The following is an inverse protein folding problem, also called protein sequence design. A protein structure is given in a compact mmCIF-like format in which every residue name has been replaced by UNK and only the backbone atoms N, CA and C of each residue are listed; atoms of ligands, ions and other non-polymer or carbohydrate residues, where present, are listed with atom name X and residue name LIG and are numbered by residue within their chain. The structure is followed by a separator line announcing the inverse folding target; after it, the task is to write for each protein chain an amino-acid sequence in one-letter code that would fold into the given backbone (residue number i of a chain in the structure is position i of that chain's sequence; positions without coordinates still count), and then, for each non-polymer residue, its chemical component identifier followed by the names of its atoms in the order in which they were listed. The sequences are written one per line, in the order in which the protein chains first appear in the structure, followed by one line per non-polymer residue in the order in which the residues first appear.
data_IF_606101844231
#
_entry.id   IF_606101844231
#
_cell.length_a   1.000
_cell.length_b   1.000
_cell.length_c   1.000
_cell.angle_alpha   90.00
_cell.angle_beta   90.00
_cell.angle_gamma   90.00
#
_symmetry.space_group_name_H-M   'P 1'
#
loop_
_entity.id
_entity.type
_entity.pdbx_description
1 polymer ?
#
# COMPACT_ATOMS: atom_id res chain seq x y z
N UNK A 1 -22.37 8.41 7.03
CA UNK A 1 -21.04 9.18 6.75
C UNK A 1 -21.55 10.07 7.67
N UNK A 2 -20.24 10.74 8.66
CA UNK A 2 -20.81 11.65 9.54
C UNK A 2 -21.17 13.42 8.84
N UNK A 3 -22.04 13.90 9.21
CA UNK A 3 -22.13 15.19 8.59
C UNK A 3 -21.07 15.94 9.09
N UNK A 4 -20.57 15.79 8.34
CA UNK A 4 -18.81 16.76 8.55
C UNK A 4 -18.98 18.26 7.57
N UNK A 5 -19.23 18.99 7.50
CA UNK A 5 -18.77 20.60 6.88
C UNK A 5 -17.53 20.00 5.67
N UNK A 6 -17.79 20.84 4.51
CA UNK A 6 -17.13 20.26 3.25
C UNK A 6 -15.68 21.30 3.90
N UNK A 7 -15.18 22.15 4.40
CA UNK A 7 -14.26 22.68 4.49
C UNK A 7 -13.75 21.88 5.89
N UNK A 8 -14.24 21.44 6.93
CA UNK A 8 -13.49 20.13 7.54
C UNK A 8 -12.96 19.40 6.56
N UNK A 9 -13.87 18.52 5.91
CA UNK A 9 -13.47 17.33 5.29
C UNK A 9 -12.35 17.76 4.07
N UNK A 10 -12.46 18.99 3.40
CA UNK A 10 -11.13 19.12 2.74
C UNK A 10 -10.18 19.52 2.97
N UNK A 11 -9.82 20.25 4.49
CA UNK A 11 -8.67 20.45 5.55
C UNK A 11 -7.62 18.72 5.83
N UNK A 12 -9.01 18.19 6.14
CA UNK A 12 -8.68 16.46 6.55
C UNK A 12 -7.86 16.37 5.14
N UNK A 13 -8.97 15.87 4.50
CA UNK A 13 -8.24 15.16 2.88
C UNK A 13 -6.93 15.74 2.89
N UNK A 14 -6.86 16.80 2.41
CA UNK A 14 -5.04 17.55 2.76
C UNK A 14 -4.57 17.44 3.48
N UNK A 15 -4.06 16.85 4.41
CA UNK A 15 -3.29 16.51 5.51
C UNK A 15 -3.09 15.12 5.54
N UNK A 16 -3.92 14.76 5.13
CA UNK A 16 -3.24 13.13 5.12
C UNK A 16 -2.99 13.00 3.69
N UNK A 17 -3.77 13.59 2.80
CA UNK A 17 -2.77 13.36 1.19
C UNK A 17 -1.06 14.08 1.32
N UNK A 18 -0.75 15.32 2.30
CA UNK A 18 0.20 15.25 2.44
C UNK A 18 1.05 14.53 2.86
N UNK A 19 1.28 13.76 4.08
CA UNK A 19 1.42 12.02 5.17
C UNK A 19 1.41 11.02 3.99
N UNK A 20 0.31 10.30 3.59
CA UNK A 20 -0.09 9.31 3.16
C UNK A 20 0.70 8.76 1.66
N UNK A 21 1.54 9.92 1.19
CA UNK A 21 2.07 9.99 -0.52
C UNK A 21 1.31 9.21 -1.26
N UNK A 22 0.35 9.48 -1.76
CA UNK A 22 -0.47 8.90 -2.28
C UNK A 22 -0.53 8.70 -3.80
N UNK A 23 -0.56 7.46 -4.12
CA UNK A 23 -0.87 7.28 -5.74
C UNK A 23 -2.38 6.36 -6.19
N UNK A 24 -2.47 6.76 -7.05
CA UNK A 24 -3.34 5.99 -7.68
C UNK A 24 -3.69 6.09 -9.55
N UNK A 25 -4.45 4.75 -9.66
CA UNK A 25 -4.28 4.72 -10.95
C UNK A 25 -6.13 3.68 -11.34
N UNK A 26 -6.52 4.37 -12.62
CA UNK A 26 -8.03 3.72 -13.07
C UNK A 26 -7.39 2.78 -13.95
N UNK A 27 -8.05 1.48 -13.69
CA UNK A 27 -8.01 0.59 -14.79
C UNK A 27 -9.12 0.10 -15.47
N UNK A 28 -9.49 0.12 -16.61
CA UNK A 28 -10.88 -0.34 -17.24
C UNK A 28 -11.22 -2.03 -16.71
N UNK A 29 -12.51 -1.96 -16.86
CA UNK A 29 -12.98 -3.60 -16.76
C UNK A 29 -12.28 -4.59 -17.65
N UNK A 30 -11.53 -4.19 -18.59
CA UNK A 30 -10.51 -5.08 -19.51
C UNK A 30 -9.14 -5.06 -19.03
N UNK A 31 -8.73 -4.70 -18.07
CA UNK A 31 -7.60 -4.91 -17.48
C UNK A 31 -6.62 -3.29 -18.14
N UNK A 32 -7.09 -2.58 -19.13
CA UNK A 32 -6.17 -1.18 -19.24
C UNK A 32 -5.76 -0.17 -18.74
N UNK A 33 -5.11 0.32 -18.28
CA UNK A 33 -4.93 1.63 -17.64
C UNK A 33 -5.57 2.57 -18.52
N UNK A 34 -6.33 3.66 -17.61
CA UNK A 34 -7.00 4.19 -18.18
C UNK A 34 -6.37 6.19 -17.42
N UNK A 35 -6.34 6.01 -16.33
CA UNK A 35 -5.45 7.41 -15.67
C UNK A 35 -4.78 7.08 -14.35
N UNK A 36 -3.99 7.58 -13.80
CA UNK A 36 -3.14 8.03 -12.77
C UNK A 36 -2.36 8.71 -12.42
N UNK A 37 -2.05 9.13 -11.05
CA UNK A 37 -1.78 10.08 -10.65
C UNK A 37 -0.78 9.99 -9.26
N UNK A 38 -0.75 10.70 -8.92
CA UNK A 38 0.17 10.85 -7.03
C UNK A 38 1.63 10.70 -7.31
N UNK A 39 1.81 9.80 -6.77
CA UNK A 39 3.79 9.64 -6.23
C UNK A 39 3.93 8.33 -6.73
N UNK A 40 3.25 7.92 -7.60
CA UNK A 40 3.30 6.64 -8.70
C UNK A 40 5.24 6.00 -8.38
N UNK A 41 5.74 6.95 -8.61
CA UNK A 41 7.87 6.83 -9.16
C UNK A 41 8.05 6.53 -7.37
N UNK A 42 7.40 7.31 -6.49
CA UNK A 42 8.08 6.71 -4.96
C UNK A 42 7.99 5.36 -4.80
N UNK A 43 6.53 4.42 -5.38
CA UNK A 43 6.40 3.20 -5.60
C UNK A 43 7.11 2.45 -6.25
N UNK A 44 8.32 2.67 -7.34
CA UNK A 44 8.82 2.18 -8.29
C UNK A 44 7.70 2.21 -9.14
N UNK A 45 6.74 2.46 -9.35
CA UNK A 45 6.43 2.53 -10.87
C UNK A 45 6.45 3.61 -11.43
N UNK A 46 6.89 3.71 -12.76
CA UNK A 46 7.19 4.57 -13.57
C UNK A 46 6.55 4.15 -15.07
N UNK A 47 7.04 4.96 -16.00
CA UNK A 47 6.76 5.15 -17.63
C UNK A 47 5.64 4.12 -17.54
N UNK A 48 4.54 4.39 -16.89
CA UNK A 48 3.58 4.01 -17.52
C UNK A 48 2.80 4.63 -19.05
N UNK A 49 2.37 3.51 -19.53
CA UNK A 49 1.34 3.99 -21.32
C UNK A 49 0.11 3.79 -21.02
N UNK A 50 -0.95 4.90 -21.37
CA UNK A 50 -2.38 4.80 -20.99
C UNK A 50 -2.41 3.57 -22.22
N UNK A 51 -3.50 3.17 -21.91
CA UNK A 51 -4.42 1.89 -22.90
C UNK A 51 -3.39 0.83 -22.66
N UNK A 52 -2.35 0.38 -22.19
CA UNK A 52 -1.90 -0.93 -22.16
C UNK A 52 -2.22 -1.64 -21.01
N UNK A 53 -2.24 -2.98 -21.03
CA UNK A 53 -2.40 -3.77 -20.15
C UNK A 53 -1.84 -3.33 -18.69
N UNK A 54 -2.71 -3.43 -17.83
CA UNK A 54 -1.77 -2.63 -15.96
C UNK A 54 -0.74 -4.06 -16.04
N UNK A 55 -1.03 -5.13 -16.10
CA UNK A 55 -0.25 -6.72 -15.48
C UNK A 55 0.62 -6.65 -16.13
N UNK A 56 0.98 -6.00 -17.35
CA UNK A 56 2.34 -5.85 -18.38
C UNK A 56 3.26 -5.12 -17.98
N UNK A 57 2.55 -3.74 -17.01
CA UNK A 57 3.59 -2.19 -16.61
C UNK A 57 3.58 -2.62 -15.43
N UNK A 58 2.52 -3.21 -14.38
CA UNK A 58 2.43 -3.58 -12.95
C UNK A 58 2.95 -4.36 -12.55
N UNK A 59 3.88 -5.46 -12.53
CA UNK A 59 3.87 -7.05 -12.21
C UNK A 59 3.08 -7.50 -10.72
N UNK A 60 2.29 -6.19 -9.52
CA UNK A 60 2.00 -7.25 -8.78
C UNK A 60 0.53 -7.03 -8.79
N UNK A 61 0.10 -6.22 -9.99
CA UNK A 61 -0.88 -6.36 -10.38
C UNK A 61 -1.54 -7.18 -11.30
N UNK A 62 -0.79 -8.24 -11.95
CA UNK A 62 -1.01 -9.25 -12.79
C UNK A 62 -1.52 -10.52 -11.85
N UNK A 63 -2.72 -10.97 -12.65
CA UNK A 63 -4.00 -11.46 -12.20
C UNK A 63 -5.03 -11.07 -10.72
N UNK A 64 -4.54 -9.69 -10.97
CA UNK A 64 -5.17 -8.95 -9.42
C UNK A 64 -6.23 -8.47 -10.64
N UNK A 65 -6.20 -7.93 -11.29
CA UNK A 65 -7.68 -6.90 -12.24
C UNK A 65 -7.82 -7.82 -13.45
N UNK A 66 -9.17 -7.64 -13.66
CA UNK A 66 -10.29 -6.98 -12.83
C UNK A 66 -10.52 -7.35 -12.00
N UNK A 67 -11.65 -6.94 -11.37
CA UNK A 67 -11.82 -7.32 -9.93
C UNK A 67 -12.95 -8.05 -10.18
N UNK A 68 -13.79 -8.62 -9.35
CA UNK A 68 -15.24 -9.42 -9.44
C UNK A 68 -15.98 -8.89 -8.54
N UNK A 69 -15.78 -7.35 -8.61
CA UNK A 69 -17.24 -6.72 -7.48
C UNK A 69 -16.45 -6.72 -6.22
N UNK A 70 -16.13 -7.14 -6.04
CA UNK A 70 -15.39 -6.78 -4.71
C UNK A 70 -14.34 -6.21 -4.32
N UNK A 71 -13.82 -5.27 -3.26
CA UNK A 71 -12.30 -4.73 -3.12
C UNK A 71 -11.68 -5.58 -2.18
N UNK A 72 -10.41 -5.36 -2.73
CA UNK A 72 -8.96 -5.93 -2.42
C UNK A 72 -8.29 -4.99 -1.60
N UNK A 73 -7.57 -5.76 -0.87
CA UNK A 73 -6.69 -4.93 0.54
C UNK A 73 -5.84 -5.73 0.62
N UNK A 74 -4.81 -5.41 0.18
CA UNK A 74 -3.46 -5.70 0.25
C UNK A 74 -2.38 -5.13 1.62
N UNK A 75 -2.42 -5.51 2.73
CA UNK A 75 -1.43 -4.31 3.88
C UNK A 75 0.14 -4.63 3.63
N UNK A 76 0.87 -3.58 3.72
CA UNK A 76 2.57 -3.42 4.20
C UNK A 76 3.10 -4.71 2.74
N UNK A 77 2.64 -4.17 1.62
CA UNK A 77 3.49 -4.58 0.56
C UNK A 77 4.82 -4.02 0.19
N UNK A 78 5.97 -4.77 0.16
CA UNK A 78 7.50 -4.26 -0.32
C UNK A 78 7.12 -3.87 -1.49
N UNK A 79 7.56 -2.68 -2.10
CA UNK A 79 7.87 -2.18 -3.26
C UNK A 79 9.64 -2.52 -3.37
N UNK A 80 10.00 -2.68 -4.83
CA UNK A 80 11.44 -2.87 -5.23
C UNK A 80 12.04 -1.85 -4.58
N UNK A 81 11.70 -0.48 -4.18
CA UNK A 81 12.52 0.64 -3.76
C UNK A 81 12.48 0.70 -2.06
N UNK A 82 12.61 -0.35 -1.27
CA UNK A 82 12.62 -0.06 -0.09
C UNK A 82 10.98 0.33 0.51
N UNK A 83 9.76 1.35 -0.22
CA UNK A 83 8.90 2.13 0.38
C UNK A 83 7.72 0.48 0.15
N UNK A 84 7.13 0.75 1.75
CA UNK A 84 6.17 -0.43 2.46
C UNK A 84 4.99 0.46 1.75
N UNK A 85 3.89 0.08 1.25
CA UNK A 85 2.68 0.81 0.56
C UNK A 85 1.50 -0.16 0.81
N UNK A 86 0.52 0.23 1.48
CA UNK A 86 -0.53 -0.64 1.62
C UNK A 86 -1.50 -0.19 0.64
N UNK A 87 -2.24 -0.98 -0.41
CA UNK A 87 -2.66 -1.27 -1.48
C UNK A 87 -4.11 -1.37 -1.45
N UNK A 88 -4.79 -0.52 -1.86
CA UNK A 88 -6.44 -0.47 -1.90
C UNK A 88 -7.07 -0.61 -3.07
N UNK A 89 -7.27 -1.53 -3.64
CA UNK A 89 -8.08 -2.03 -5.44
C UNK A 89 -9.59 -1.98 -4.56
N UNK A 90 -10.47 -1.03 -5.72
CA UNK A 90 -12.06 -1.40 -5.45
C UNK A 90 -12.71 -0.67 -6.53
N UNK A 91 -13.78 -1.99 -6.83
CA UNK A 91 -14.59 -1.29 -7.92
C UNK A 91 -15.52 -0.14 -8.35
N UNK A 92 -15.29 0.24 -9.17
CA UNK A 92 -16.97 0.95 -10.13
C UNK A 92 -17.16 1.01 -11.01
N UNK A 93 -18.07 2.12 -11.38
CA UNK A 93 -19.05 1.77 -12.81
C UNK A 93 -18.09 2.19 -13.55
N UNK A 94 -16.77 3.22 -13.45
CA UNK A 94 -15.83 3.10 -14.87
C UNK A 94 -14.93 2.08 -15.00
N UNK A 95 -14.66 1.32 -13.89
CA UNK A 95 -13.35 0.14 -13.71
C UNK A 95 -12.45 0.06 -12.23
N UNK A 96 -11.95 -0.26 -12.36
CA UNK A 96 -11.20 -0.53 -10.86
C UNK A 96 -9.97 0.40 -10.64
N UNK A 97 -10.77 0.93 -9.33
CA UNK A 97 -9.39 1.87 -8.67
C UNK A 97 -8.36 1.25 -7.86
N UNK A 98 -7.10 1.79 -7.89
CA UNK A 98 -6.09 1.12 -7.12
C UNK A 98 -5.03 2.13 -6.80
N UNK A 99 -5.39 2.26 -4.92
CA UNK A 99 -4.58 3.32 -4.09
C UNK A 99 -3.66 2.85 -4.04
N UNK A 100 -2.46 3.20 -3.64
CA UNK A 100 -1.20 3.34 -3.18
C UNK A 100 -0.91 4.42 -2.00
N UNK A 101 -0.41 3.87 -0.66
CA UNK A 101 -0.67 4.84 0.46
C UNK A 101 0.94 4.33 1.23
N UNK A 102 1.62 5.15 1.76
CA UNK A 102 2.71 5.04 2.40
C UNK A 102 2.57 4.54 3.77
N UNK A 103 2.70 3.17 3.85
CA UNK A 103 2.93 2.44 5.06
C UNK A 103 4.49 2.33 5.86
N UNK A 104 5.17 2.76 5.47
CA UNK A 104 6.45 2.85 5.49
C UNK A 104 6.47 3.23 7.22
N UNK A 105 6.56 4.11 8.07
CA UNK A 105 6.61 4.42 9.27
C UNK A 105 5.60 3.82 10.51
N UNK A 106 4.31 2.87 9.90
CA UNK A 106 4.08 1.87 10.64
C UNK A 106 4.41 0.82 10.00
N UNK A 107 5.15 0.16 9.53
CA UNK A 107 6.07 -0.86 9.53
C UNK A 107 7.27 -0.82 10.26
N UNK A 108 8.50 0.05 10.04
CA UNK A 108 9.18 0.39 10.67
C UNK A 108 9.04 0.20 12.52
N UNK A 109 8.16 1.21 12.18
CA UNK A 109 7.53 1.22 14.10
C UNK A 109 7.56 -0.48 14.50
N UNK A 110 6.73 -1.18 14.20
CA UNK A 110 6.41 -2.62 14.25
C UNK A 110 7.26 -3.37 14.03
N UNK A 111 8.62 -3.39 12.84
CA UNK A 111 9.46 -4.51 12.89
C UNK A 111 10.96 -4.09 14.06
N UNK A 112 10.94 -2.67 14.44
CA UNK A 112 11.58 -1.77 16.04
C UNK A 112 10.81 -3.20 16.93
N UNK A 113 10.22 -3.32 16.90
CA UNK A 113 8.63 -3.69 18.11
C UNK A 113 9.05 -4.83 18.25
N UNK A 114 9.51 -5.86 17.11
CA UNK A 114 10.04 -7.05 16.59
C UNK A 114 11.08 -7.73 16.97
N UNK A 115 11.91 -6.70 16.80
CA UNK A 115 12.86 -7.07 17.00
C UNK A 115 13.31 -7.14 18.70
N UNK A 116 13.07 -6.18 19.45
CA UNK A 116 13.19 -5.95 21.11
C UNK A 116 12.45 -7.09 21.37
N UNK A 117 11.50 -7.91 21.00
CA UNK A 117 10.54 -9.05 21.46
C UNK A 117 11.62 -10.18 21.01
N UNK A 118 12.27 -10.47 20.09
CA UNK A 118 12.95 -11.30 19.65
C UNK A 118 14.98 -11.18 20.47
N UNK A 119 15.61 -10.11 20.63
CA UNK A 119 16.24 -10.04 21.25
C UNK A 119 16.32 -10.23 22.77
N UNK A 120 15.18 -9.99 23.51
CA UNK A 120 14.81 -10.49 24.65
C UNK A 120 14.42 -12.12 25.03
N UNK A 121 13.41 -12.80 23.46
CA UNK A 121 13.36 -13.96 23.93
C UNK A 121 15.03 -14.75 23.73
N UNK A 122 15.85 -14.41 23.00
CA UNK A 122 16.91 -15.14 22.55
C UNK A 122 17.88 -14.93 24.00
N UNK A 123 18.14 -13.79 24.98
CA UNK A 123 18.58 -13.15 25.35
C UNK A 123 18.67 -14.18 27.21
N UNK A 124 16.90 -14.65 27.05
CA UNK A 124 16.21 -15.37 28.27
C UNK A 124 16.67 -17.19 27.74
N UNK A 125 16.82 -17.26 26.52
CA UNK A 125 16.78 -18.66 26.07
C UNK A 125 18.57 -18.99 26.49
N UNK A 126 19.32 -17.78 25.88
CA UNK A 126 20.81 -17.84 26.63
C UNK A 126 20.83 -18.26 27.98
N UNK A 127 20.19 -17.28 28.99
CA UNK A 127 20.77 -18.03 30.76
C UNK A 127 20.35 -18.89 31.04
N UNK A 128 18.71 -18.95 30.05
CA UNK A 128 18.86 -20.81 30.59
C UNK A 128 19.52 -21.85 30.42
N UNK A 129 19.95 -22.05 29.14
CA UNK A 129 21.33 -22.68 28.59
C UNK A 129 22.60 -22.46 29.52
N UNK A 130 22.88 -21.91 30.47
CA UNK A 130 23.95 -21.33 30.93
C UNK A 130 23.57 -21.48 32.81
N UNK A 131 22.12 -22.12 33.02
CA UNK A 131 21.86 -21.71 34.51
C UNK A 131 21.88 -23.14 34.73
N UNK A 132 21.27 -24.03 33.28
CA UNK A 132 20.92 -25.63 33.23
C UNK A 132 22.30 -26.77 33.10
N UNK A 133 23.63 -25.37 33.23
CA UNK A 133 24.49 -26.26 32.88
C UNK A 133 25.85 -26.36 34.13
#
# INVERSE_FOLDING_TARGET
MQNVPAAVAAYVLTLMLEQLSLAYLLVSKDGYLLTWGGKLAAYGVTNLEKGTNVGEQIFFLEGLLPLDDFPLFLPRMKTEYGICADVHIFPTEEGDWVLLLDATKDETQLSVIQQQVNDSSLSEEKLLKIFNQ
#
